data_IF_395371055393
#
_entry.id   IF_395371055393
#
_cell.length_a   1.000
_cell.length_b   1.000
_cell.length_c   1.000
_cell.angle_alpha   90.00
_cell.angle_beta   90.00
_cell.angle_gamma   90.00
#
_symmetry.space_group_name_H-M   'P 1'
#
loop_
_entity.id
_entity.type
_entity.pdbx_description
1 polymer ?
#
# COMPACT_ATOMS: atom_id res chain seq x y z
N UNK A 1 17.08 -19.21 45.72
CA UNK A 1 18.16 -20.22 47.02
C UNK A 1 16.64 -21.31 46.55
N UNK A 2 16.40 -22.29 46.07
CA UNK A 2 17.79 -23.30 45.09
C UNK A 2 16.86 -24.22 44.12
N UNK A 3 17.63 -25.04 43.31
CA UNK A 3 17.31 -25.05 41.60
C UNK A 3 16.73 -25.93 41.15
N UNK A 4 16.49 -26.28 38.83
CA UNK A 4 16.55 -27.10 38.78
C UNK A 4 16.53 -27.26 37.38
N UNK A 5 17.52 -27.23 36.76
CA UNK A 5 18.21 -28.04 35.36
C UNK A 5 17.78 -27.67 33.73
N UNK A 6 19.13 -27.49 33.12
CA UNK A 6 19.00 -28.14 31.34
C UNK A 6 18.63 -29.31 31.64
N UNK A 7 18.07 -29.95 31.11
CA UNK A 7 18.59 -30.97 29.93
C UNK A 7 17.46 -31.24 28.81
N UNK A 8 18.34 -31.69 27.29
CA UNK A 8 18.56 -31.56 26.34
C UNK A 8 18.05 -32.87 25.06
N UNK A 9 17.10 -32.64 24.47
CA UNK A 9 16.40 -34.09 23.62
C UNK A 9 17.14 -33.59 22.05
N UNK A 10 18.05 -34.53 21.58
CA UNK A 10 18.61 -35.36 20.22
C UNK A 10 17.17 -36.22 20.45
N UNK A 11 17.07 -36.79 19.23
CA UNK A 11 17.44 -36.76 17.56
C UNK A 11 16.25 -37.15 17.02
N UNK A 12 16.17 -37.05 15.23
CA UNK A 12 16.69 -38.71 14.64
C UNK A 12 17.08 -38.18 13.07
N UNK A 13 17.45 -38.29 12.63
CA UNK A 13 17.80 -38.90 10.91
C UNK A 13 17.04 -40.13 10.28
N UNK A 14 16.59 -40.25 9.29
CA UNK A 14 17.64 -40.95 8.50
C UNK A 14 17.66 -40.02 7.14
N UNK A 15 18.65 -39.58 6.46
CA UNK A 15 19.31 -40.55 5.22
C UNK A 15 19.14 -40.71 4.25
N UNK A 16 19.59 -40.64 3.01
CA UNK A 16 19.45 -41.03 1.27
C UNK A 16 21.03 -40.45 0.80
N UNK A 17 21.76 -41.45 0.34
CA UNK A 17 23.08 -41.36 -0.22
C UNK A 17 22.41 -41.58 -1.71
N UNK A 18 23.22 -40.93 -2.67
CA UNK A 18 23.51 -41.27 -4.11
C UNK A 18 24.87 -40.27 -4.31
N UNK A 19 25.86 -40.99 -4.79
CA UNK A 19 27.18 -40.32 -5.24
C UNK A 19 27.16 -41.02 -7.08
N UNK A 20 27.46 -39.94 -7.89
CA UNK A 20 28.31 -40.18 -8.94
C UNK A 20 28.71 -39.50 -9.74
N UNK A 21 30.36 -39.09 -9.93
CA UNK A 21 30.92 -38.19 -10.72
C UNK A 21 30.83 -39.01 -12.29
N UNK A 22 30.88 -37.99 -13.30
CA UNK A 22 31.29 -38.76 -14.16
C UNK A 22 31.59 -36.87 -15.51
N UNK A 23 32.73 -37.22 -15.50
CA UNK A 23 33.74 -36.32 -16.17
C UNK A 23 33.40 -36.80 -17.83
N UNK A 24 32.98 -36.01 -18.70
CA UNK A 24 32.83 -36.15 -20.15
C UNK A 24 33.19 -35.09 -20.76
N UNK A 25 34.21 -34.49 -22.01
CA UNK A 25 34.86 -33.29 -22.30
C UNK A 25 34.12 -33.08 -23.70
N UNK A 26 34.36 -31.89 -24.18
CA UNK A 26 34.34 -31.40 -25.63
C UNK A 26 33.52 -30.71 -26.47
N UNK A 27 33.47 -29.50 -26.68
CA UNK A 27 33.32 -29.09 -28.08
C UNK A 27 31.57 -29.31 -28.83
N UNK A 28 31.18 -27.78 -28.80
CA UNK A 28 29.59 -28.33 -30.11
C UNK A 28 29.22 -26.66 -29.61
N UNK A 29 29.34 -25.49 -30.68
CA UNK A 29 28.23 -24.48 -31.51
C UNK A 29 26.92 -23.73 -30.67
N UNK A 30 27.63 -22.35 -30.51
CA UNK A 30 26.38 -21.27 -30.19
C UNK A 30 25.57 -21.47 -31.04
N UNK A 31 24.37 -22.02 -30.81
CA UNK A 31 22.75 -21.80 -31.25
C UNK A 31 22.49 -20.42 -30.03
N UNK A 32 22.26 -19.09 -30.54
CA UNK A 32 21.78 -18.36 -30.09
C UNK A 32 20.41 -18.39 -29.88
N UNK A 33 20.19 -18.93 -28.12
CA UNK A 33 19.02 -18.72 -27.72
C UNK A 33 18.09 -17.24 -27.67
N UNK A 34 17.39 -17.33 -28.88
CA UNK A 34 16.09 -15.80 -28.81
C UNK A 34 16.00 -16.26 -27.62
N UNK A 35 15.94 -15.26 -26.52
CA UNK A 35 14.84 -15.15 -25.37
C UNK A 35 14.12 -14.26 -25.91
N UNK A 36 12.77 -14.60 -26.74
CA UNK A 36 11.83 -14.53 -26.41
C UNK A 36 11.45 -14.19 -25.53
N UNK A 37 11.28 -13.16 -24.81
CA UNK A 37 10.84 -12.36 -23.62
C UNK A 37 9.15 -12.39 -24.22
N UNK A 38 8.62 -13.58 -23.76
CA UNK A 38 7.24 -13.66 -23.73
C UNK A 38 7.08 -12.83 -22.53
N UNK A 39 6.55 -11.36 -22.46
CA UNK A 39 5.94 -10.13 -21.76
C UNK A 39 4.92 -11.18 -21.22
N UNK A 40 4.83 -11.62 -20.76
CA UNK A 40 3.00 -11.95 -19.78
C UNK A 40 2.74 -10.54 -19.53
N UNK A 41 2.11 -9.62 -20.27
CA UNK A 41 0.80 -9.06 -19.59
C UNK A 41 0.24 -9.39 -18.59
N UNK A 42 0.57 -9.53 -17.40
CA UNK A 42 -0.11 -9.22 -16.06
C UNK A 42 -0.75 -8.04 -16.22
N UNK A 43 -2.12 -8.04 -16.75
CA UNK A 43 -3.24 -7.20 -16.23
C UNK A 43 -2.60 -6.00 -15.36
N UNK A 44 -1.76 -5.13 -15.64
CA UNK A 44 -1.72 -4.17 -14.64
C UNK A 44 -2.83 -3.45 -14.13
N UNK A 45 -3.19 -3.47 -13.46
CA UNK A 45 -4.09 -2.15 -12.29
C UNK A 45 -3.41 -0.88 -12.30
N UNK A 46 -4.25 -0.13 -12.05
CA UNK A 46 -3.93 1.01 -11.62
C UNK A 46 -2.95 1.06 -10.68
N UNK A 47 -1.66 2.09 -10.76
CA UNK A 47 -0.34 2.26 -9.70
C UNK A 47 -1.70 2.85 -8.40
N UNK A 48 -1.10 1.72 -6.94
CA UNK A 48 -2.31 2.21 -6.29
C UNK A 48 -1.00 2.49 -5.19
N UNK A 49 -1.24 3.92 -4.19
CA UNK A 49 -0.68 4.76 -3.33
C UNK A 49 -1.50 4.03 -1.79
N UNK A 50 -1.23 3.03 -0.76
CA UNK A 50 -1.52 3.41 0.49
C UNK A 50 -1.22 4.05 1.45
N UNK A 51 -2.40 5.10 2.30
CA UNK A 51 -2.27 5.85 2.95
C UNK A 51 -2.95 5.51 4.52
N UNK A 52 -2.13 5.59 5.63
CA UNK A 52 -3.21 5.45 7.18
C UNK A 52 -3.43 6.93 7.24
N UNK A 53 -4.85 6.68 7.58
CA UNK A 53 -5.87 7.65 7.84
C UNK A 53 -6.09 7.84 9.23
N UNK A 54 -5.66 8.91 9.95
CA UNK A 54 -6.05 9.13 10.99
C UNK A 54 -5.40 10.69 11.53
N UNK A 55 -5.58 11.52 12.72
CA UNK A 55 -4.82 12.28 13.13
C UNK A 55 -3.09 12.50 12.83
N UNK A 56 -2.96 13.53 12.39
CA UNK A 56 -1.22 13.89 11.95
C UNK A 56 -0.98 15.29 12.88
N UNK A 57 -0.14 15.26 13.98
CA UNK A 57 0.46 16.24 14.25
C UNK A 57 1.02 17.06 13.97
N UNK A 58 1.33 16.72 12.43
CA UNK A 58 2.29 18.01 11.66
C UNK A 58 1.35 18.51 10.26
N UNK A 59 -0.34 17.59 10.41
CA UNK A 59 -0.82 17.53 9.31
C UNK A 59 0.07 16.47 8.03
N UNK A 60 -0.95 16.00 6.98
CA UNK A 60 -0.41 15.23 6.00
C UNK A 60 0.37 16.00 4.96
N UNK A 61 1.66 15.55 4.57
CA UNK A 61 2.13 16.54 3.45
C UNK A 61 1.19 16.31 2.01
N UNK A 62 1.52 17.17 1.38
CA UNK A 62 0.77 16.65 0.16
C UNK A 62 1.62 15.44 -0.78
N UNK A 63 0.50 14.63 -1.13
CA UNK A 63 0.83 13.19 -1.37
C UNK A 63 0.46 13.45 -3.75
N UNK A 64 1.35 12.42 -3.95
CA UNK A 64 1.66 12.71 -5.71
C UNK A 64 0.98 11.37 -5.56
N UNK A 65 0.37 11.20 -6.66
CA UNK A 65 -0.40 10.11 -7.62
C UNK A 65 -0.39 9.57 -8.86
N UNK A 66 -0.06 9.15 -9.80
CA UNK A 66 0.19 9.04 -11.00
C UNK A 66 -1.10 9.24 -11.61
N UNK A 67 -1.38 10.24 -13.09
CA UNK A 67 -2.67 10.33 -13.39
C UNK A 67 -2.97 8.63 -13.97
N UNK A 68 -4.90 8.69 -13.76
CA UNK A 68 -4.74 6.30 -13.68
C UNK A 68 -4.79 5.94 -12.73
N UNK A 69 -4.05 6.66 -11.68
CA UNK A 69 -3.39 5.73 -10.14
C UNK A 69 -4.79 5.71 -9.34
N UNK A 70 -4.98 5.26 -8.44
CA UNK A 70 -5.43 5.08 -7.17
C UNK A 70 -4.58 5.64 -5.72
N UNK A 71 -5.14 5.93 -5.43
CA UNK A 71 -5.41 6.27 -3.30
C UNK A 71 -6.32 5.46 -2.40
N UNK A 72 -5.67 4.35 -1.60
CA UNK A 72 -6.36 3.82 -1.05
C UNK A 72 -6.27 4.32 0.24
N UNK A 73 -7.32 4.94 1.28
CA UNK A 73 -7.18 5.27 2.46
C UNK A 73 -7.52 4.21 3.53
N UNK A 74 -6.82 3.54 4.78
CA UNK A 74 -6.99 2.73 5.78
C UNK A 74 -6.84 3.23 6.90
N UNK A 75 -7.97 2.75 7.84
CA UNK A 75 -7.49 3.42 9.28
C UNK A 75 -8.16 2.04 10.01
N UNK A 76 -7.78 1.73 11.27
CA UNK A 76 -8.24 1.41 12.77
C UNK A 76 -8.20 2.43 13.86
N UNK A 77 -9.36 2.53 14.39
CA UNK A 77 -9.31 3.27 16.09
C UNK A 77 -10.52 3.11 16.74
N UNK A 78 -10.86 3.23 17.40
CA UNK A 78 -12.24 3.04 18.37
C UNK A 78 -13.41 3.58 18.14
N UNK A 79 -14.42 2.70 18.77
CA UNK A 79 -15.79 3.89 18.55
C UNK A 79 -16.18 5.04 19.01
N UNK A 80 -15.07 5.22 19.84
CA UNK A 80 -15.12 6.91 20.50
C UNK A 80 -14.49 7.91 19.73
N UNK A 81 -13.62 7.27 18.79
CA UNK A 81 -12.81 8.23 17.97
C UNK A 81 -12.83 7.34 16.32
N UNK A 82 -14.03 7.72 15.46
CA UNK A 82 -14.16 7.01 14.19
C UNK A 82 -13.68 7.89 13.30
N UNK A 83 -13.90 7.60 11.80
CA UNK A 83 -13.17 8.79 11.04
C UNK A 83 -13.94 8.35 9.59
N UNK A 84 -14.43 9.34 9.77
CA UNK A 84 -14.81 9.31 7.71
C UNK A 84 -13.57 9.50 6.67
N UNK A 85 -14.32 9.74 5.12
CA UNK A 85 -13.03 10.53 4.06
C UNK A 85 -14.08 10.76 3.51
N UNK A 86 -13.92 12.02 3.04
CA UNK A 86 -14.82 12.92 2.19
C UNK A 86 -14.21 14.15 0.80
N UNK A 87 -14.14 13.61 0.08
CA UNK A 87 -13.48 14.91 -0.60
C UNK A 87 -14.59 16.16 -0.57
N UNK A 88 -13.66 17.06 -0.85
CA UNK A 88 -14.42 18.66 -0.65
C UNK A 88 -13.46 19.57 -1.77
N UNK A 89 -13.89 20.42 -1.99
CA UNK A 89 -13.92 21.33 -2.84
C UNK A 89 -12.37 22.36 -3.28
N UNK A 90 -11.96 23.19 -2.12
CA UNK A 90 -10.40 23.20 -1.40
C UNK A 90 -9.45 23.03 -0.53
N UNK A 91 -8.24 22.84 -0.28
CA UNK A 91 -7.48 22.62 0.64
C UNK A 91 -8.16 23.18 2.34
N UNK A 92 -9.47 23.37 2.90
CA UNK A 92 -9.44 24.07 3.64
C UNK A 92 -10.75 22.85 4.59
N UNK A 93 -11.27 23.10 5.97
CA UNK A 93 -11.53 22.25 6.52
C UNK A 93 -13.31 22.65 6.29
N UNK A 94 -13.39 23.85 6.06
CA UNK A 94 -14.71 24.26 6.07
C UNK A 94 -14.73 24.63 4.11
N UNK A 95 -14.37 23.69 3.36
CA UNK A 95 -14.55 23.71 2.05
C UNK A 95 -15.80 22.69 1.84
N UNK A 96 -16.73 23.07 0.82
CA UNK A 96 -17.88 22.57 0.60
C UNK A 96 -17.67 21.02 0.21
N UNK A 97 -18.44 19.76 0.89
CA UNK A 97 -17.91 18.20 0.48
C UNK A 97 -18.80 18.08 -0.49
N UNK A 98 -17.81 17.92 -1.45
CA UNK A 98 -18.26 16.98 -2.71
C UNK A 98 -18.91 15.81 -2.95
N UNK A 99 -18.08 14.96 -2.29
CA UNK A 99 -18.91 13.66 -1.82
C UNK A 99 -18.18 12.94 -0.72
N UNK A 100 -19.02 11.55 -0.18
CA UNK A 100 -18.22 11.18 1.02
C UNK A 100 -17.95 9.56 0.25
N UNK A 101 -16.71 9.32 0.21
CA UNK A 101 -16.05 8.30 -0.19
C UNK A 101 -16.54 7.21 1.38
N UNK A 102 -16.01 6.98 2.24
CA UNK A 102 -16.29 6.43 3.30
C UNK A 102 -17.08 7.04 4.09
N UNK A 103 -18.10 6.42 4.40
CA UNK A 103 -18.72 7.28 5.80
C UNK A 103 -18.11 6.82 7.01
N UNK A 104 -18.53 7.25 8.51
CA UNK A 104 -18.32 7.71 9.89
C UNK A 104 -17.88 6.21 10.41
N UNK A 105 -16.61 5.21 10.64
CA UNK A 105 -16.39 4.07 10.82
C UNK A 105 -15.14 4.14 11.88
N UNK A 106 -15.22 3.24 13.22
CA UNK A 106 -14.01 2.89 13.72
C UNK A 106 -12.75 2.53 12.71
N UNK A 107 -13.18 1.66 11.77
CA UNK A 107 -12.50 0.88 10.64
C UNK A 107 -13.09 1.30 9.42
N UNK A 108 -11.95 1.28 8.36
CA UNK A 108 -12.41 1.51 7.13
C UNK A 108 -11.22 1.58 6.09
N UNK A 109 -11.43 1.34 4.96
CA UNK A 109 -10.60 0.91 3.69
C UNK A 109 -11.53 1.58 2.45
N UNK A 110 -11.28 2.47 1.82
CA UNK A 110 -11.78 2.99 0.72
C UNK A 110 -10.32 3.90 -0.25
N UNK A 111 -11.21 2.86 -1.53
CA UNK A 111 -10.27 3.56 -2.66
C UNK A 111 -10.91 4.76 -3.48
N UNK A 112 -10.01 5.64 -4.04
CA UNK A 112 -10.52 6.78 -5.11
C UNK A 112 -9.24 6.61 -6.04
N UNK A 113 -9.71 6.65 -6.92
CA UNK A 113 -9.23 6.61 -8.80
C UNK A 113 -9.01 7.58 -9.24
N UNK A 114 -7.99 7.97 -9.75
CA UNK A 114 -7.71 9.86 -10.75
C UNK A 114 -7.66 9.91 -12.05
N UNK A 115 -8.40 9.24 -12.85
CA UNK A 115 -8.73 9.67 -14.06
C UNK A 115 -8.65 10.74 -14.89
N UNK A 116 -7.74 11.90 -13.75
CA UNK A 116 -7.65 13.09 -14.58
C UNK A 116 -6.74 13.82 -13.84
N UNK A 117 -6.35 14.54 -14.34
CA UNK A 117 -4.62 15.02 -13.34
C UNK A 117 -5.67 16.34 -12.74
N UNK A 118 -5.01 16.81 -11.82
CA UNK A 118 -5.22 18.30 -10.80
C UNK A 118 -5.13 18.12 -9.12
N UNK A 119 -5.43 18.41 -8.71
CA UNK A 119 -5.15 18.89 -7.01
C UNK A 119 -7.10 17.67 -6.53
N UNK A 120 -7.03 17.11 -5.38
CA UNK A 120 -7.84 16.53 -5.04
C UNK A 120 -7.58 16.60 -3.47
N UNK A 121 -8.83 17.06 -2.66
CA UNK A 121 -8.62 17.49 -1.42
C UNK A 121 -9.36 17.04 -0.78
N UNK A 122 -8.98 15.66 0.79
CA UNK A 122 -9.81 15.17 1.59
C UNK A 122 -9.82 15.43 2.67
N UNK A 123 -11.16 15.31 3.49
CA UNK A 123 -10.87 15.54 5.06
C UNK A 123 -11.39 14.60 6.05
N UNK A 124 -11.74 14.26 7.09
CA UNK A 124 -12.18 13.49 7.98
C UNK A 124 -12.88 15.07 8.91
N UNK A 125 -14.53 14.79 8.66
CA UNK A 125 -15.27 16.08 9.24
C UNK A 125 -15.94 15.40 10.22
N UNK A 126 -15.80 14.39 11.16
CA UNK A 126 -15.71 14.23 12.26
C UNK A 126 -15.08 15.16 13.44
N UNK A 127 -15.91 15.88 14.48
CA UNK A 127 -15.39 16.95 14.84
C UNK A 127 -14.35 17.31 15.48
N UNK A 128 -13.69 18.06 14.73
CA UNK A 128 -12.15 18.42 15.61
C UNK A 128 -11.09 17.42 14.92
N UNK A 129 -11.30 16.99 14.45
CA UNK A 129 -10.25 15.87 13.25
C UNK A 129 -9.54 16.73 12.12
N UNK A 130 -10.28 17.27 11.53
CA UNK A 130 -9.70 18.03 10.56
C UNK A 130 -8.91 19.57 11.01
N UNK A 131 -9.40 20.47 11.48
CA UNK A 131 -8.77 21.23 12.12
C UNK A 131 -7.98 21.37 13.31
N UNK A 132 -8.39 20.19 14.33
CA UNK A 132 -7.27 19.74 15.73
C UNK A 132 -6.25 18.87 14.80
N UNK A 133 -6.74 17.48 14.74
CA UNK A 133 -6.62 16.46 14.17
C UNK A 133 -5.79 16.42 12.79
N UNK A 134 -5.57 18.09 12.23
CA UNK A 134 -4.75 17.99 11.40
C UNK A 134 -5.17 16.85 10.10
N UNK A 135 -6.54 16.15 9.53
CA UNK A 135 -6.88 15.29 8.89
C UNK A 135 -7.60 15.57 7.83
N UNK A 136 -6.44 16.51 7.07
CA UNK A 136 -6.57 17.14 5.82
C UNK A 136 -5.64 17.04 4.94
N UNK A 137 -5.82 16.43 3.62
CA UNK A 137 -5.24 15.81 2.21
C UNK A 137 -5.10 16.50 1.42
N UNK A 138 -4.04 16.99 0.45
CA UNK A 138 -3.92 16.95 -0.83
C UNK A 138 -3.43 16.11 -1.18
N UNK A 139 -4.00 15.90 -2.59
CA UNK A 139 -2.98 15.29 -3.80
C UNK A 139 -3.21 15.61 -4.74
N UNK A 140 -1.98 15.46 -5.12
CA UNK A 140 -1.52 15.64 -7.01
C UNK A 140 -2.06 14.92 -7.46
N UNK A 141 -2.50 14.78 -8.64
CA UNK A 141 -2.38 14.22 -9.63
C UNK A 141 -1.88 14.57 -10.90
N UNK A 142 -0.63 14.16 -11.68
CA UNK A 142 0.13 14.53 -12.93
C UNK A 142 -0.19 13.70 -14.26
N UNK A 143 -0.07 15.20 -14.78
CA UNK A 143 0.27 14.73 -16.58
C UNK A 143 1.23 14.09 -16.69
N UNK A 144 1.12 13.19 -17.82
CA UNK A 144 0.05 12.53 -18.76
C UNK A 144 -0.72 12.08 -17.90
N UNK A 145 -2.32 12.13 -18.27
CA UNK A 145 -3.19 11.13 -18.08
C UNK A 145 -3.33 10.42 -19.35
N UNK A 146 -3.25 9.02 -19.67
CA UNK A 146 -3.52 8.11 -20.78
C UNK A 146 -4.40 8.40 -21.43
#
# INVERSE_FOLDING_TARGET
MLPSTHSPRRASTPAAAAAALLLLLLTGSAAAETFTSSSTSSGGGPTQVTLGWGPQPNGYPSLTVPCGGALRFTWQSTEQLPHNVEQIASADCNAPIIRTIAGTSPSGDATVTFPKAGEYYYKCSVPGHCPSGKMLLTVRVNEPCA
#
